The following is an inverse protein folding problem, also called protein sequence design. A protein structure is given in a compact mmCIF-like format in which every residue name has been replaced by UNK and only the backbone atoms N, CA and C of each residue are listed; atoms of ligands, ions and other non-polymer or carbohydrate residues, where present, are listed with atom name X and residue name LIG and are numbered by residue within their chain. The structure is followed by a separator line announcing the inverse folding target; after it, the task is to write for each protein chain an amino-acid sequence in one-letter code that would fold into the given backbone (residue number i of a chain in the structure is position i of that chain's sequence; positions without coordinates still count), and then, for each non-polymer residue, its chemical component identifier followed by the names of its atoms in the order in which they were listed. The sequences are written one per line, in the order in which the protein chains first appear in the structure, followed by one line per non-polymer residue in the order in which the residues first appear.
data_IF_366351416420
#
_entry.id   IF_366351416420
#
_cell.length_a   1.000
_cell.length_b   1.000
_cell.length_c   1.000
_cell.angle_alpha   90.00
_cell.angle_beta   90.00
_cell.angle_gamma   90.00
#
_symmetry.space_group_name_H-M   'P 1'
#
loop_
_entity.id
_entity.type
_entity.pdbx_description
1 polymer ?
#
# COMPACT_ATOMS: atom_id res chain seq x y z
N UNK A 1 15.13 13.12 1.89
CA UNK A 1 14.70 12.14 1.64
C UNK A 1 14.34 12.37 0.16
N UNK A 2 14.84 11.33 -0.79
CA UNK A 2 14.61 10.64 -2.49
C UNK A 2 13.46 10.62 -2.53
N UNK A 3 12.55 11.28 -3.81
CA UNK A 3 11.53 10.79 -4.19
C UNK A 3 11.19 10.93 -5.44
N UNK A 4 11.09 9.88 -5.82
CA UNK A 4 10.73 9.40 -7.25
C UNK A 4 8.71 9.72 -7.52
N UNK A 5 8.39 10.05 -6.85
CA UNK A 5 6.98 10.43 -7.44
C UNK A 5 6.47 8.60 -7.90
N UNK A 6 6.11 8.84 -9.01
CA UNK A 6 5.42 7.33 -9.55
C UNK A 6 6.88 6.53 -10.11
N UNK A 7 6.63 5.37 -9.72
CA UNK A 7 7.79 4.12 -10.29
C UNK A 7 7.37 3.17 -10.84
N UNK A 8 7.57 2.61 -11.68
CA UNK A 8 7.05 1.60 -12.62
C UNK A 8 7.88 0.12 -12.83
N UNK A 9 7.89 -0.23 -14.28
CA UNK A 9 8.66 -1.41 -14.28
C UNK A 9 10.25 -0.91 -14.42
N UNK A 10 10.39 0.19 -14.04
CA UNK A 10 11.66 0.25 -14.62
C UNK A 10 12.80 0.72 -13.32
N UNK A 11 12.03 0.43 -12.27
CA UNK A 11 12.02 0.68 -10.65
C UNK A 11 13.60 -0.07 -10.59
N UNK A 12 13.72 -1.02 -11.50
CA UNK A 12 15.22 -1.35 -10.72
C UNK A 12 16.39 -0.26 -11.23
N UNK A 13 16.62 0.03 -12.51
CA UNK A 13 17.39 1.33 -12.80
C UNK A 13 17.05 2.22 -12.18
N UNK A 14 16.12 2.77 -11.70
CA UNK A 14 16.04 3.62 -10.23
C UNK A 14 16.26 3.42 -9.51
N UNK A 15 16.74 2.11 -8.81
CA UNK A 15 17.34 1.68 -7.44
C UNK A 15 18.96 2.04 -7.88
N UNK A 16 19.37 1.73 -9.01
CA UNK A 16 20.75 1.83 -9.71
C UNK A 16 21.39 2.90 -9.56
N UNK A 17 20.80 3.53 -10.24
CA UNK A 17 20.46 5.62 -9.96
C UNK A 17 20.78 5.97 -8.33
N UNK A 18 19.85 5.79 -7.83
CA UNK A 18 19.54 6.09 -6.14
C UNK A 18 20.14 5.53 -5.41
N UNK A 19 21.34 4.58 -5.35
CA UNK A 19 22.50 4.09 -4.77
C UNK A 19 23.90 4.95 -5.10
N UNK A 20 23.79 5.23 -6.54
CA UNK A 20 24.79 6.22 -6.04
C UNK A 20 24.55 7.50 -6.19
N UNK A 21 23.51 8.16 -5.95
CA UNK A 21 22.65 9.34 -5.37
C UNK A 21 23.27 9.08 -4.09
N UNK A 22 22.93 8.23 -3.57
CA UNK A 22 22.91 8.09 -1.81
C UNK A 22 24.22 8.09 -1.25
N UNK A 23 25.42 7.18 -2.39
CA UNK A 23 26.46 7.38 -2.25
C UNK A 23 27.38 8.68 -1.61
N UNK A 24 26.98 9.39 -2.87
CA UNK A 24 27.47 10.65 -2.78
C UNK A 24 26.95 11.75 -1.64
N UNK A 25 26.15 11.58 -1.22
CA UNK A 25 24.87 12.55 -0.17
C UNK A 25 26.15 11.88 0.95
N UNK A 26 26.08 10.52 0.91
CA UNK A 26 26.87 10.05 2.54
C UNK A 26 28.49 10.44 2.50
N UNK A 27 28.83 10.89 1.21
CA UNK A 27 30.39 11.21 1.00
C UNK A 27 30.81 12.76 1.73
N UNK A 28 29.38 13.69 1.46
CA UNK A 28 29.03 15.10 2.01
C UNK A 28 28.46 14.95 2.81
N UNK A 29 28.04 14.23 3.46
CA UNK A 29 27.32 13.98 4.98
C UNK A 29 27.24 12.76 5.19
N UNK A 30 28.23 12.11 6.22
CA UNK A 30 28.37 10.71 6.36
C UNK A 30 27.65 10.28 7.56
N UNK A 31 26.84 11.23 8.47
CA UNK A 31 26.02 11.11 9.21
C UNK A 31 24.46 10.78 8.61
N UNK A 32 23.99 11.03 7.45
CA UNK A 32 22.99 11.52 7.32
C UNK A 32 21.76 10.07 6.95
N UNK A 33 20.86 9.70 7.52
CA UNK A 33 19.88 8.86 7.22
C UNK A 33 19.07 9.12 6.15
N UNK A 34 18.90 8.50 4.79
CA UNK A 34 18.10 8.56 3.39
C UNK A 34 16.67 7.96 3.73
N UNK A 35 16.04 8.77 3.45
CA UNK A 35 14.66 8.04 3.19
C UNK A 35 14.69 7.79 1.78
N UNK A 36 14.15 6.80 0.92
CA UNK A 36 14.21 6.41 -0.27
C UNK A 36 12.24 6.16 -0.55
N UNK A 37 11.46 7.14 -1.52
CA UNK A 37 10.05 7.19 -1.32
C UNK A 37 9.51 6.99 -2.51
N UNK A 38 8.72 6.39 -3.10
CA UNK A 38 8.15 6.13 -4.79
C UNK A 38 6.70 5.86 -4.24
N UNK A 39 6.15 5.74 -5.54
CA UNK A 39 4.93 5.11 -5.49
C UNK A 39 4.59 4.20 -6.91
N UNK A 40 3.78 3.02 -6.98
CA UNK A 40 3.72 2.28 -7.88
C UNK A 40 2.09 1.97 -8.25
N UNK A 41 1.05 2.78 -7.26
CA UNK A 41 -0.09 2.44 -7.23
C UNK A 41 -0.68 3.59 -8.21
N UNK A 42 -1.93 2.62 -9.03
CA UNK A 42 -2.27 3.04 -10.65
C UNK A 42 -2.99 4.11 -10.31
N UNK A 43 -2.91 4.99 -11.33
CA UNK A 43 -3.61 6.56 -12.07
C UNK A 43 -4.75 5.63 -12.54
N UNK A 44 -4.61 4.91 -13.29
CA UNK A 44 -6.20 3.73 -13.98
C UNK A 44 -6.13 2.31 -13.80
N UNK A 45 -6.96 2.25 -13.63
CA UNK A 45 -7.57 0.32 -13.10
C UNK A 45 -8.20 -0.86 -14.29
N UNK A 46 -8.23 -0.08 -15.31
CA UNK A 46 -8.70 -0.34 -16.54
C UNK A 46 -7.99 -1.91 -17.13
N UNK A 47 -8.22 -2.94 -16.71
CA UNK A 47 -7.70 -4.09 -17.05
C UNK A 47 -6.71 -4.61 -16.15
N UNK A 48 -6.67 -4.11 -15.04
CA UNK A 48 -5.43 -3.68 -14.00
C UNK A 48 -6.13 -4.91 -12.50
N UNK A 49 -6.21 -5.75 -12.71
CA UNK A 49 -6.60 -6.39 -11.34
C UNK A 49 -5.55 -6.64 -10.24
N UNK A 50 -4.22 -6.39 -10.75
CA UNK A 50 -3.34 -6.78 -9.81
C UNK A 50 -1.87 -5.13 -10.21
N UNK A 51 -1.08 -5.26 -9.12
CA UNK A 51 -0.25 -4.02 -9.49
C UNK A 51 1.21 -4.28 -8.18
N UNK A 52 2.08 -4.67 -8.75
CA UNK A 52 3.39 -5.06 -7.75
C UNK A 52 3.98 -3.36 -7.02
N UNK A 53 4.13 -3.51 -5.84
CA UNK A 53 4.80 -2.81 -5.05
C UNK A 53 6.08 -2.59 -5.27
N UNK A 54 6.16 -1.82 -6.32
CA UNK A 54 7.54 -1.49 -7.21
C UNK A 54 8.78 -0.51 -6.44
N UNK A 55 7.87 -0.01 -5.20
CA UNK A 55 8.79 1.19 -4.49
C UNK A 55 9.21 0.27 -3.22
N UNK A 56 8.91 -1.19 -2.88
CA UNK A 56 9.62 -1.61 -2.01
C UNK A 56 10.51 -2.55 -2.53
N UNK A 57 10.55 -3.10 -3.64
CA UNK A 57 11.74 -3.51 -4.66
C UNK A 57 12.80 -2.89 -5.26
N UNK A 58 12.26 -1.40 -5.31
CA UNK A 58 12.59 -0.52 -5.01
C UNK A 58 13.99 -0.17 -4.03
N UNK A 59 13.24 -0.31 -3.09
CA UNK A 59 14.33 0.02 -1.40
C UNK A 59 15.00 -1.02 -0.94
N UNK A 60 14.13 -2.36 -1.15
CA UNK A 60 14.89 -3.40 -1.19
C UNK A 60 16.18 -3.99 -1.42
N UNK A 61 16.14 -3.48 -3.76
CA UNK A 61 17.42 -3.59 -4.27
C UNK A 61 18.66 -2.25 -3.48
N UNK A 62 18.10 -1.20 -3.21
CA UNK A 62 18.71 -0.01 -2.59
C UNK A 62 19.57 -0.60 -1.32
N UNK A 63 18.61 -1.25 -0.61
CA UNK A 63 19.16 -1.48 0.77
C UNK A 63 19.84 -2.93 0.53
N UNK A 64 19.75 -3.69 -0.07
CA UNK A 64 20.90 -4.91 -0.07
C UNK A 64 21.89 -4.28 -0.94
N UNK A 65 22.35 -3.54 -1.33
CA UNK A 65 23.61 -2.73 -1.76
C UNK A 65 24.27 -1.93 -0.77
N UNK A 66 23.28 -1.69 -0.29
CA UNK A 66 24.28 -0.27 0.76
C UNK A 66 23.86 -0.37 2.44
N UNK A 67 23.02 -1.78 2.69
CA UNK A 67 22.37 -2.35 4.12
C UNK A 67 21.38 -1.55 4.54
N UNK A 68 20.59 -1.57 5.30
CA UNK A 68 19.88 -1.22 6.35
C UNK A 68 19.72 -0.05 7.04
N UNK A 69 20.68 0.00 7.68
CA UNK A 69 21.00 0.67 9.26
C UNK A 69 20.60 2.05 8.89
N UNK A 70 21.15 3.01 7.69
CA UNK A 70 20.80 4.41 7.27
C UNK A 70 19.86 4.82 6.08
N UNK A 71 18.85 3.47 6.01
CA UNK A 71 17.75 3.58 5.40
C UNK A 71 16.73 3.69 5.59
N UNK A 72 15.55 4.56 5.21
CA UNK A 72 14.17 4.47 5.44
C UNK A 72 13.04 3.87 4.09
N UNK A 73 12.74 3.43 4.38
CA UNK A 73 11.21 3.13 3.50
C UNK A 73 10.41 4.25 3.70
N UNK A 74 10.08 4.99 2.68
CA UNK A 74 9.11 6.09 2.31
C UNK A 74 7.76 5.60 1.65
N UNK A 75 6.90 5.49 2.23
CA UNK A 75 5.25 5.44 1.38
C UNK A 75 4.77 6.46 0.80
N UNK A 76 5.18 6.54 -0.61
CA UNK A 76 3.91 8.06 -1.02
C UNK A 76 3.15 7.07 -1.73
N UNK A 77 2.78 5.88 -2.06
CA UNK A 77 1.66 5.20 -2.86
C UNK A 77 0.51 4.46 -2.09
N UNK A 78 0.45 4.91 -0.87
CA UNK A 78 -0.66 4.26 -0.45
C UNK A 78 -2.01 5.07 -0.31
N UNK A 79 -1.04 6.85 -0.91
CA UNK A 79 -2.02 7.77 -1.47
C UNK A 79 -1.57 7.94 -2.71
N UNK A 80 -2.18 8.37 -3.68
CA UNK A 80 -2.82 8.98 -5.40
C UNK A 80 -1.44 10.15 -5.19
N UNK A 81 -0.34 9.91 -6.11
CA UNK A 81 0.45 11.06 -5.50
C UNK A 81 0.23 12.44 -6.77
N UNK A 82 -0.67 12.31 -7.82
CA UNK A 82 -1.34 13.73 -8.36
C UNK A 82 -2.82 13.37 -8.45
N UNK A 83 -3.41 14.60 -7.93
CA UNK A 83 -5.19 14.53 -8.14
C UNK A 83 -5.28 13.98 -9.59
N UNK A 84 -6.54 13.66 -9.55
CA UNK A 84 -7.11 13.69 -10.93
C UNK A 84 -7.85 14.63 -11.46
N UNK A 85 -7.57 15.10 -12.45
CA UNK A 85 -8.11 16.29 -13.44
C UNK A 85 -9.49 14.83 -14.05
N UNK A 86 -10.56 15.17 -13.66
CA UNK A 86 -11.50 14.57 -14.37
C UNK A 86 -12.10 13.56 -13.34
N UNK A 87 -13.69 13.55 -13.72
CA UNK A 87 -14.13 12.48 -13.05
C UNK A 87 -16.13 12.83 -12.66
N UNK A 88 -16.50 13.33 -13.77
CA UNK A 88 -18.01 13.83 -13.63
C UNK A 88 -19.11 13.05 -14.05
N UNK A 89 -18.65 11.48 -12.62
CA UNK A 89 -19.23 10.38 -13.07
C UNK A 89 -19.19 9.35 -11.42
N UNK A 90 -19.95 8.29 -11.98
CA UNK A 90 -20.39 8.22 -10.56
C UNK A 90 -19.08 6.58 -10.76
N UNK A 91 -17.84 6.96 -9.78
CA UNK A 91 -16.88 6.08 -9.24
C UNK A 91 -17.49 4.81 -8.85
N UNK A 92 -16.83 3.49 -9.33
CA UNK A 92 -17.72 2.57 -9.10
C UNK A 92 -16.89 1.97 -7.68
N UNK A 93 -17.59 1.22 -6.95
CA UNK A 93 -17.12 0.73 -6.10
C UNK A 93 -15.75 -0.22 -5.64
N UNK A 94 -14.71 -0.24 -4.99
CA UNK A 94 -13.73 -0.87 -5.45
C UNK A 94 -13.17 -1.31 -3.81
N UNK A 95 -12.67 -2.22 -3.54
CA UNK A 95 -12.12 -2.69 -2.10
C UNK A 95 -10.53 -2.95 -3.12
N UNK A 96 -9.41 -2.03 -2.44
CA UNK A 96 -7.81 -2.20 -2.62
C UNK A 96 -7.33 -2.96 -1.51
N UNK A 97 -6.65 -4.02 -1.67
CA UNK A 97 -6.45 -5.08 -0.60
C UNK A 97 -4.68 -5.40 -1.07
N UNK A 98 -3.80 -4.59 -0.35
CA UNK A 98 -2.22 -5.00 -0.22
C UNK A 98 -1.96 -6.18 0.44
N UNK A 99 -0.84 -6.88 -0.01
CA UNK A 99 -0.21 -7.97 0.28
C UNK A 99 1.08 -7.04 0.17
N UNK A 100 2.30 -8.12 0.99
CA UNK A 100 3.52 -7.38 0.91
C UNK A 100 4.28 -6.88 -0.22
N UNK A 101 3.64 -7.93 -1.13
CA UNK A 101 4.28 -6.95 -2.54
C UNK A 101 3.82 -6.81 -3.64
N UNK A 102 2.52 -6.32 -3.68
CA UNK A 102 1.52 -6.28 -4.54
C UNK A 102 0.25 -5.71 -3.96
N UNK A 103 -0.24 -5.45 -4.78
CA UNK A 103 -1.83 -4.92 -4.37
C UNK A 103 -2.80 -5.69 -5.27
N UNK A 104 -3.96 -6.31 -4.52
CA UNK A 104 -5.15 -6.77 -5.92
C UNK A 104 -6.36 -5.99 -5.34
N UNK A 105 -7.10 -5.26 -6.43
CA UNK A 105 -8.12 -4.58 -6.58
C UNK A 105 -9.40 -5.23 -7.14
N UNK A 106 -10.48 -5.35 -5.97
CA UNK A 106 -11.97 -5.76 -5.88
C UNK A 106 -12.77 -4.91 -6.31
N UNK A 107 -13.34 -4.87 -7.66
CA UNK A 107 -14.29 -3.98 -8.54
C UNK A 107 -15.43 -4.38 -8.88
N UNK A 108 -16.53 -3.99 -8.35
CA UNK A 108 -17.87 -3.53 -9.08
C UNK A 108 -18.12 -2.55 -10.01
N UNK A 109 -18.90 -2.97 -10.73
CA UNK A 109 -19.78 -2.13 -11.88
C UNK A 109 -20.44 -0.92 -11.24
N UNK A 110 -20.80 -1.78 -10.14
CA UNK A 110 -21.93 -0.50 -9.31
C UNK A 110 -21.38 0.08 -8.32
N UNK A 111 -22.04 1.26 -8.12
CA UNK A 111 -21.32 1.83 -6.70
C UNK A 111 -22.33 2.56 -5.63
N UNK A 112 -22.02 2.77 -5.06
CA UNK A 112 -22.34 3.24 -3.43
C UNK A 112 -22.11 1.98 -2.59
N UNK A 113 -22.83 1.67 -1.50
CA UNK A 113 -23.02 0.70 -0.71
C UNK A 113 -22.61 -0.86 -1.25
N UNK A 114 -24.25 -1.15 -2.05
CA UNK A 114 -24.02 -2.75 -2.47
C UNK A 114 -23.05 -3.02 -2.84
N UNK A 115 -21.85 -1.43 -3.94
CA UNK A 115 -20.88 -2.76 -4.67
C UNK A 115 -19.67 -3.26 -3.78
N UNK A 116 -19.60 -2.00 -2.66
CA UNK A 116 -18.97 -1.91 -1.44
C UNK A 116 -19.03 -3.18 -0.50
N UNK A 117 -20.53 -3.72 -0.26
CA UNK A 117 -20.52 -4.64 0.28
C UNK A 117 -20.08 -5.90 -0.75
N UNK A 118 -20.29 -5.73 -2.18
CA UNK A 118 -20.02 -7.01 -2.66
C UNK A 118 -18.47 -7.21 -3.21
N UNK A 119 -18.00 -6.51 -3.32
CA UNK A 119 -16.40 -6.37 -3.05
C UNK A 119 -15.67 -6.95 -1.77
N UNK A 120 -16.47 -6.03 -0.93
CA UNK A 120 -15.80 -6.57 0.51
C UNK A 120 -16.30 -8.50 1.04
N UNK A 121 -17.43 -9.02 0.29
CA UNK A 121 -17.46 -10.40 0.49
C UNK A 121 -16.60 -11.10 -0.67
N UNK A 122 -16.54 -10.79 -1.73
CA UNK A 122 -15.23 -11.45 -2.60
C UNK A 122 -14.12 -11.63 -1.72
N UNK A 123 -13.71 -10.22 -1.68
CA UNK A 123 -12.35 -10.08 -1.05
C UNK A 123 -12.42 -11.54 0.44
N UNK A 124 -13.16 -11.31 1.18
CA UNK A 124 -13.12 -12.34 2.54
C UNK A 124 -13.16 -13.45 1.93
N UNK A 125 -14.30 -13.65 0.92
CA UNK A 125 -14.20 -15.41 0.58
C UNK A 125 -13.01 -16.20 -0.76
N UNK A 126 -11.61 -14.95 -0.96
CA UNK A 126 -10.85 -15.65 -1.66
C UNK A 126 -9.39 -15.93 -0.72
N UNK A 127 -9.05 -16.81 -1.36
CA UNK A 127 -8.06 -16.85 -0.58
C UNK A 127 -6.55 -15.93 -0.07
N UNK A 128 -6.60 -14.55 -0.25
CA UNK A 128 -5.34 -13.46 -0.25
C UNK A 128 -6.21 -12.79 0.80
N UNK A 129 -7.41 -13.18 1.80
CA UNK A 129 -8.28 -12.38 2.86
C UNK A 129 -7.34 -13.41 4.37
N UNK A 130 -6.64 -11.81 4.49
CA UNK A 130 -6.00 -12.47 5.58
C UNK A 130 -7.00 -12.37 6.93
N UNK A 131 -7.71 -12.75 7.52
CA UNK A 131 -8.08 -12.20 8.89
C UNK A 131 -7.89 -12.46 10.05
N UNK A 132 -6.68 -12.85 10.10
CA UNK A 132 -5.86 -12.33 11.59
C UNK A 132 -4.74 -11.24 11.51
N UNK A 133 -5.01 -10.34 10.42
CA UNK A 133 -4.40 -9.13 10.22
C UNK A 133 -5.18 -8.47 10.75
N UNK A 134 -5.25 -8.24 12.29
CA UNK A 134 -6.19 -7.58 13.22
C UNK A 134 -6.49 -6.20 13.16
N UNK A 135 -6.17 -5.36 12.44
CA UNK A 135 -6.22 -3.38 12.14
C UNK A 135 -7.26 -2.94 11.65
N UNK A 136 -7.37 -1.82 11.67
CA UNK A 136 -8.61 -0.88 11.67
C UNK A 136 -9.22 -1.53 10.01
N UNK A 137 -8.26 -1.23 9.02
CA UNK A 137 -8.74 -1.69 8.00
C UNK A 137 -9.10 -2.78 7.67
N UNK A 138 -9.33 -3.98 8.00
CA UNK A 138 -9.25 -5.39 8.14
C UNK A 138 -10.76 -4.85 8.86
N UNK A 139 -11.53 -4.69 10.16
CA UNK A 139 -12.46 -4.47 10.65
C UNK A 139 -13.28 -3.55 9.31
N UNK A 140 -12.99 -2.55 8.99
CA UNK A 140 -13.55 -1.65 8.05
C UNK A 140 -14.18 -2.94 7.06
N UNK A 141 -13.33 -3.54 6.21
CA UNK A 141 -13.42 -4.62 4.93
C UNK A 141 -14.91 -5.97 5.72
N UNK A 142 -14.49 -6.18 7.45
CA UNK A 142 -15.61 -7.35 7.69
C UNK A 142 -16.89 -6.44 7.71
N UNK A 143 -16.99 -5.03 8.56
CA UNK A 143 -18.06 -4.23 8.40
C UNK A 143 -18.82 -3.90 7.48
N UNK A 144 -18.02 -3.85 6.21
CA UNK A 144 -18.68 -3.42 4.70
C UNK A 144 -19.09 -4.82 4.25
N UNK A 145 -18.94 -5.75 4.49
CA UNK A 145 -18.76 -7.37 4.26
C UNK A 145 -20.03 -7.44 4.79
N UNK A 146 -20.09 -6.86 5.85
CA UNK A 146 -21.78 -7.23 6.55
C UNK A 146 -23.41 -6.24 6.44
N UNK A 147 -22.75 -5.49 5.83
CA UNK A 147 -23.79 -3.88 4.90
C UNK A 147 -23.89 -2.97 6.26
N UNK A 148 -22.60 -2.86 7.18
CA UNK A 148 -22.64 -1.66 7.92
C UNK A 148 -22.40 0.19 7.33
N UNK A 149 -23.20 0.54 7.06
CA UNK A 149 -22.81 1.74 6.08
C UNK A 149 -22.20 2.77 7.14
N UNK A 150 -22.06 2.44 8.08
CA UNK A 150 -20.51 3.33 8.66
C UNK A 150 -19.48 3.11 8.69
N UNK A 151 -19.14 1.49 7.99
CA UNK A 151 -17.82 1.23 7.66
C UNK A 151 -17.96 1.97 5.99
N UNK A 152 -16.85 1.18 4.69
CA UNK A 152 -16.38 1.28 3.45
C UNK A 152 -17.87 1.52 2.70
N UNK A 153 -18.30 2.82 2.56
CA UNK A 153 -19.56 3.25 1.57
C UNK A 153 -19.15 4.43 0.42
N UNK A 154 -17.42 4.65 0.52
CA UNK A 154 -17.60 5.83 -0.57
C UNK A 154 -15.78 5.38 -0.69
N UNK A 155 -15.13 6.39 -2.01
CA UNK A 155 -13.70 5.99 -1.92
C UNK A 155 -12.88 6.34 -1.10
N UNK A 156 -12.87 7.17 -0.34
CA UNK A 156 -12.23 8.20 0.67
C UNK A 156 -12.16 6.83 1.85
N UNK A 157 -13.37 6.54 2.35
CA UNK A 157 -12.89 5.38 3.33
C UNK A 157 -12.17 4.22 2.69
N UNK A 158 -12.31 3.44 1.55
CA UNK A 158 -11.85 3.06 0.99
C UNK A 158 -10.29 2.98 0.92
N UNK A 159 -10.02 4.30 0.18
CA UNK A 159 -8.33 4.58 0.24
C UNK A 159 -7.83 4.93 1.71
N UNK A 160 -8.60 5.14 3.17
CA UNK A 160 -7.98 5.19 4.36
C UNK A 160 -7.91 3.45 4.51
N UNK A 161 -8.84 2.56 4.63
CA UNK A 161 -8.83 1.43 4.81
C UNK A 161 -7.43 0.80 4.02
N UNK A 162 -7.32 1.29 2.90
CA UNK A 162 -6.04 0.45 1.91
C UNK A 162 -4.91 1.16 2.85
N UNK A 163 -4.63 2.07 2.91
CA UNK A 163 -3.58 3.16 3.32
C UNK A 163 -3.39 1.89 4.94
N UNK A 164 -4.52 1.89 6.01
CA UNK A 164 -3.98 1.41 6.89
C UNK A 164 -3.30 0.36 7.03
N UNK A 165 -3.98 -0.51 5.93
CA UNK A 165 -3.50 -2.54 5.63
C UNK A 165 -1.78 -2.57 5.39
N UNK A 166 -1.84 -1.29 4.16
CA UNK A 166 -0.67 -1.56 3.55
C UNK A 166 0.67 -1.06 4.30
N UNK A 167 0.38 0.17 5.29
CA UNK A 167 1.53 0.64 6.13
C UNK A 167 1.72 -0.74 7.47
N UNK A 168 0.60 -1.66 7.76
CA UNK A 168 0.79 -2.61 8.71
C UNK A 168 1.42 -3.29 7.96
N UNK A 169 1.50 -3.82 6.70
CA UNK A 169 2.33 -5.05 6.14
C UNK A 169 3.89 -4.50 5.51
N UNK A 170 3.89 -3.13 5.16
CA UNK A 170 5.22 -2.53 4.98
C UNK A 170 6.39 -2.26 6.51
N UNK A 171 5.55 -1.95 7.51
CA UNK A 171 6.16 -1.81 8.87
C UNK A 171 6.66 -3.06 9.05
N UNK A 172 6.10 -4.87 9.13
CA UNK A 172 6.59 -6.05 9.40
C UNK A 172 6.83 -6.69 7.62
N UNK A 173 7.73 -5.78 6.85
CA UNK A 173 7.80 -6.42 5.71
C UNK A 173 9.08 -7.48 5.61
N UNK A 174 9.80 -7.04 6.58
CA UNK A 174 11.60 -7.73 6.87
C UNK A 174 10.50 -9.12 8.05
N UNK A 175 9.73 -8.96 8.55
CA UNK A 175 8.93 -9.92 9.55
C UNK A 175 7.94 -9.87 9.57
N UNK A 176 7.29 -10.79 8.63
CA UNK A 176 6.17 -11.10 8.19
C UNK A 176 5.08 -12.57 9.30
N UNK A 177 5.96 -12.74 9.79
CA UNK A 177 5.74 -13.67 11.09
C UNK A 177 4.74 -12.67 12.14
N UNK A 178 5.05 -11.44 12.37
CA UNK A 178 5.22 -10.57 13.44
C UNK A 178 3.68 -9.14 12.94
N UNK A 179 3.26 -10.12 11.97
CA UNK A 179 2.03 -8.59 11.55
C UNK A 179 1.01 -9.19 12.31
N UNK A 180 0.13 -10.23 12.30
CA UNK A 180 -0.55 -10.59 13.15
C UNK A 180 -0.64 -10.59 14.65
N UNK A 181 0.45 -10.48 15.18
CA UNK A 181 1.24 -10.43 16.95
C UNK A 181 0.96 -9.29 17.27
N UNK A 182 0.16 -8.49 17.10
CA UNK A 182 0.38 -6.62 17.19
C UNK A 182 -0.67 -6.18 18.66
N UNK A 183 -1.39 -7.24 19.06
CA UNK A 183 -2.25 -6.83 20.14
C UNK A 183 -1.39 -7.09 21.50
N UNK A 184 -1.39 -6.34 21.81
CA UNK A 184 -0.89 -6.29 23.65
C UNK A 184 -1.36 -6.88 24.55
N UNK A 185 -1.32 -7.90 25.20
CA UNK A 185 -2.30 -8.45 26.16
C UNK A 185 -2.12 -7.39 27.17
N UNK A 186 -3.45 -7.46 27.61
CA UNK A 186 -4.39 -6.30 28.53
C UNK A 186 -3.85 -6.75 29.88
N UNK A 187 -2.64 -6.16 30.51
CA UNK A 187 -2.46 -6.63 31.47
C UNK A 187 -3.32 -5.49 32.51
N UNK A 188 -4.62 -6.39 33.81
CA UNK A 188 -5.40 -5.90 34.64
C UNK A 188 -4.86 -5.08 36.02
#
# INVERSE_FOLDING_TARGET
MIDYGAVRSDHLLIAAQTVGLIRTVWAAAPLATVSVSASSFPSSFTNLPRQLIFERRLFDEVAGQLGHERLIYGDRGSARADQLGGGSGVIPARIDYPDFEQWTFFRSDEAGLDGYIEQAQALMASPLWNGELRVWGTQMIERTARGDASAIDTPSKSTAARINLHLQLQTFHDDPGAVEDTEDDWED
#
